data_IF_578104411474
#
_entry.id   IF_578104411474
#
_cell.length_a   1.000
_cell.length_b   1.000
_cell.length_c   1.000
_cell.angle_alpha   90.00
_cell.angle_beta   90.00
_cell.angle_gamma   90.00
#
_symmetry.space_group_name_H-M   'P 1'
#
loop_
_entity.id
_entity.type
_entity.pdbx_description
1 polymer ?
#
# COMPACT_ATOMS: atom_id res chain seq x y z
N UNK A 1 11.75 -4.51 8.87
CA UNK A 1 12.10 -5.20 10.00
C UNK A 1 10.90 -5.38 10.83
N UNK A 2 10.70 -6.67 11.10
CA UNK A 2 9.17 -6.94 11.92
C UNK A 2 9.62 -7.38 13.17
N UNK A 3 9.06 -6.12 13.86
CA UNK A 3 8.97 -6.38 15.56
C UNK A 3 8.52 -7.26 16.11
N UNK A 4 9.07 -8.22 16.49
CA UNK A 4 8.65 -9.38 17.02
C UNK A 4 7.85 -8.93 18.31
N UNK A 5 6.76 -9.38 18.38
CA UNK A 5 5.73 -8.76 19.09
C UNK A 5 5.78 -9.49 20.34
N UNK A 6 5.98 -9.34 21.74
CA UNK A 6 6.47 -10.11 22.48
C UNK A 6 5.05 -10.39 23.69
N UNK A 7 4.02 -9.48 23.30
CA UNK A 7 3.28 -9.70 24.17
C UNK A 7 1.39 -9.65 23.21
N UNK A 8 0.67 -10.39 23.34
CA UNK A 8 -0.35 -11.02 22.33
C UNK A 8 -1.86 -10.55 22.72
N UNK A 9 -1.97 -9.32 23.65
CA UNK A 9 -3.14 -8.84 24.71
C UNK A 9 -3.83 -7.51 23.56
N UNK A 10 -4.88 -7.66 23.07
CA UNK A 10 -5.76 -6.83 22.50
C UNK A 10 -7.12 -6.59 23.05
N UNK A 11 -7.12 -6.83 24.26
CA UNK A 11 -8.35 -6.92 25.48
C UNK A 11 -9.61 -7.32 24.78
N UNK A 12 -9.47 -7.87 23.66
CA UNK A 12 -10.80 -8.39 22.84
C UNK A 12 -12.06 -8.77 23.77
N UNK A 13 -11.75 -9.62 24.69
CA UNK A 13 -13.19 -10.11 25.49
C UNK A 13 -13.56 -9.06 26.50
N UNK A 14 -12.53 -8.51 26.63
CA UNK A 14 -12.61 -6.84 27.68
C UNK A 14 -13.57 -6.37 27.15
N UNK A 15 -13.35 -5.62 26.03
CA UNK A 15 -13.90 -5.11 25.07
C UNK A 15 -15.65 -5.32 24.99
N UNK A 16 -15.78 -6.46 24.96
CA UNK A 16 -17.28 -7.26 24.80
C UNK A 16 -18.26 -7.36 26.18
N UNK A 17 -17.19 -7.69 27.40
CA UNK A 17 -17.52 -7.28 28.24
C UNK A 17 -18.12 -6.02 29.04
N UNK A 18 -17.31 -4.25 28.64
CA UNK A 18 -17.62 -3.68 28.96
C UNK A 18 -18.89 -2.92 28.30
N UNK A 19 -18.85 -3.38 27.04
CA UNK A 19 -19.66 -3.15 26.21
C UNK A 19 -21.34 -3.83 26.90
N UNK A 20 -21.09 -5.03 27.47
CA UNK A 20 -22.50 -5.60 27.92
C UNK A 20 -22.41 -5.20 29.59
N UNK A 21 -22.03 -4.62 30.34
CA UNK A 21 -22.25 -3.81 31.40
C UNK A 21 -22.70 -2.76 30.98
N UNK A 22 -22.24 -1.82 29.90
CA UNK A 22 -22.71 -0.16 29.61
C UNK A 22 -24.31 -0.66 29.29
N UNK A 23 -25.26 -1.69 28.70
CA UNK A 23 -26.21 -2.15 28.82
C UNK A 23 -27.02 -1.76 30.20
N UNK A 24 -26.46 -2.33 30.87
CA UNK A 24 -27.20 -2.33 32.15
C UNK A 24 -26.95 -1.17 32.62
N UNK A 25 -25.93 0.22 32.34
CA UNK A 25 -25.69 1.25 32.88
C UNK A 25 -26.99 2.27 32.62
N UNK A 26 -27.40 3.00 33.25
CA UNK A 26 -28.39 4.14 33.38
C UNK A 26 -29.77 3.82 33.71
N UNK A 27 -30.00 2.64 34.82
CA UNK A 27 -31.50 2.72 35.29
C UNK A 27 -31.13 3.09 36.61
N UNK A 28 -32.49 3.60 36.92
CA UNK A 28 -32.96 4.55 37.98
C UNK A 28 -34.38 4.17 38.47
N UNK A 29 -34.25 4.02 39.54
CA UNK A 29 -35.55 3.55 41.08
C UNK A 29 -36.02 4.63 41.83
N UNK A 30 -37.51 4.85 41.50
CA UNK A 30 -38.14 5.35 42.53
C UNK A 30 -38.36 4.36 43.93
N UNK A 31 -37.87 5.33 45.00
CA UNK A 31 -37.79 4.64 46.39
C UNK A 31 -38.32 5.58 46.57
N UNK A 32 -39.17 6.52 46.68
CA UNK A 32 -40.48 7.52 47.86
C UNK A 32 -40.57 8.61 47.10
N UNK A 33 -40.94 9.84 48.00
CA UNK A 33 -41.19 11.39 47.87
C UNK A 33 -39.95 11.83 48.56
N UNK A 34 -39.47 13.13 48.21
CA UNK A 34 -38.42 13.58 48.78
C UNK A 34 -39.01 14.47 49.89
N UNK A 35 -38.60 14.18 50.79
CA UNK A 35 -38.61 14.28 52.66
C UNK A 35 -39.11 15.53 52.71
N UNK A 36 -39.29 16.65 51.95
CA UNK A 36 -39.23 18.10 51.79
C UNK A 36 -40.86 18.49 51.12
N UNK A 37 -40.93 17.77 50.48
CA UNK A 37 -42.35 18.49 49.32
C UNK A 37 -43.58 17.10 49.03
N UNK A 38 -43.47 16.33 49.37
CA UNK A 38 -44.54 15.74 49.24
C UNK A 38 -45.03 15.42 47.82
N UNK A 39 -44.50 15.92 46.85
CA UNK A 39 -44.70 16.07 45.20
C UNK A 39 -43.83 15.65 44.51
N UNK A 40 -42.43 15.99 44.87
CA UNK A 40 -41.09 15.33 43.85
C UNK A 40 -40.52 13.68 44.34
N UNK A 41 -40.60 13.21 43.08
CA UNK A 41 -40.25 11.88 43.13
C UNK A 41 -38.99 11.45 43.64
N UNK A 42 -38.26 10.85 44.34
CA UNK A 42 -36.52 10.37 44.48
C UNK A 42 -36.20 9.43 43.91
N UNK A 43 -35.18 9.35 43.08
CA UNK A 43 -34.62 8.31 41.86
C UNK A 43 -33.54 8.71 42.60
N UNK A 44 -33.11 6.97 42.41
CA UNK A 44 -31.69 6.38 43.17
C UNK A 44 -31.26 5.56 41.52
N UNK A 45 -29.70 5.97 41.06
CA UNK A 45 -29.14 5.31 39.84
C UNK A 45 -28.72 4.38 40.61
N UNK A 46 -29.18 2.90 39.96
CA UNK A 46 -28.70 1.60 40.00
C UNK A 46 -27.21 1.26 39.24
N UNK A 47 -26.14 1.43 40.21
CA UNK A 47 -24.63 0.72 39.38
C UNK A 47 -24.69 -0.68 38.72
N UNK A 48 -23.87 -0.53 38.04
CA UNK A 48 -23.99 -1.85 37.33
C UNK A 48 -22.19 -1.96 37.55
N UNK A 49 -21.66 -3.05 38.06
CA UNK A 49 -20.18 -3.79 38.37
C UNK A 49 -20.12 -5.16 37.83
N UNK A 50 -18.73 -5.43 37.22
CA UNK A 50 -18.18 -6.24 37.24
C UNK A 50 -17.69 -7.67 38.04
N UNK A 51 -18.12 -8.10 38.59
CA UNK A 51 -18.06 -9.23 40.07
C UNK A 51 -18.69 -10.31 40.01
N UNK A 52 -18.16 -11.46 40.52
CA UNK A 52 -18.86 -12.73 41.28
C UNK A 52 -19.97 -12.14 42.73
N UNK A 53 -21.13 -13.02 42.23
CA UNK A 53 -21.75 -12.95 43.97
C UNK A 53 -21.03 -13.06 44.78
N UNK A 54 -19.69 -14.64 44.66
CA UNK A 54 -19.25 -14.89 46.02
C UNK A 54 -18.30 -14.06 46.99
N UNK A 55 -18.10 -12.97 46.10
CA UNK A 55 -16.87 -11.52 46.64
C UNK A 55 -17.77 -11.08 46.91
N UNK A 56 -19.06 -10.80 45.81
CA UNK A 56 -19.77 -8.99 46.17
C UNK A 56 -20.32 -9.98 47.40
N UNK A 57 -21.42 -10.59 47.87
CA UNK A 57 -21.72 -11.29 48.88
C UNK A 57 -21.31 -11.66 50.29
N UNK A 58 -20.28 -11.87 49.99
CA UNK A 58 -19.04 -11.92 51.17
C UNK A 58 -18.42 -10.75 52.07
N UNK A 59 -18.09 -9.60 50.84
CA UNK A 59 -18.29 -8.02 51.45
C UNK A 59 -19.33 -7.84 51.92
N UNK A 60 -20.77 -7.60 51.93
CA UNK A 60 -21.96 -7.38 52.47
C UNK A 60 -22.06 -7.92 53.84
N UNK A 61 -21.50 -9.23 53.90
CA UNK A 61 -22.15 -9.83 54.67
C UNK A 61 -20.65 -9.58 55.80
N UNK A 62 -19.63 -9.79 55.36
CA UNK A 62 -18.71 -8.92 56.31
C UNK A 62 -18.95 -7.65 56.96
N UNK A 63 -19.60 -6.75 56.14
CA UNK A 63 -20.10 -5.61 56.58
C UNK A 63 -21.53 -4.82 57.05
N UNK A 64 -22.04 -6.48 57.31
CA UNK A 64 -23.53 -6.10 58.12
C UNK A 64 -23.06 -6.19 59.47
N UNK A 65 -22.84 -5.11 59.94
CA UNK A 65 -23.62 -4.49 61.53
C UNK A 65 -24.61 -3.85 61.45
N UNK A 66 -25.18 -4.69 62.27
CA UNK A 66 -26.76 -3.50 62.33
C UNK A 66 -27.24 -2.52 62.11
N UNK A 67 -25.78 -1.57 62.35
CA UNK A 67 -25.84 0.06 61.74
C UNK A 67 -25.28 0.58 60.59
N UNK A 68 -25.17 -0.57 59.69
CA UNK A 68 -24.77 -0.33 58.42
C UNK A 68 -26.09 -0.64 57.14
N UNK A 69 -26.31 0.72 56.33
CA UNK A 69 -27.46 0.41 55.71
C UNK A 69 -27.14 -0.29 54.40
N UNK A 70 -27.55 -1.25 53.98
CA UNK A 70 -27.47 -2.14 53.24
C UNK A 70 -27.55 -1.89 51.68
N UNK A 71 -26.40 -1.66 50.85
CA UNK A 71 -26.30 -1.47 49.86
C UNK A 71 -26.92 -2.11 48.42
N UNK A 72 -28.18 -2.17 48.89
CA UNK A 72 -29.17 -2.15 47.41
C UNK A 72 -29.98 -1.43 47.14
N UNK A 73 -30.08 -0.87 46.18
CA UNK A 73 -30.13 -1.57 44.99
C UNK A 73 -28.98 -1.86 43.84
N UNK A 74 -28.30 -2.92 43.20
CA UNK A 74 -27.57 -2.66 42.53
C UNK A 74 -27.11 -3.99 41.48
N UNK A 75 -26.54 -4.13 40.45
CA UNK A 75 -26.37 -4.90 39.53
C UNK A 75 -25.31 -5.68 39.31
N UNK A 76 -25.13 -6.71 39.54
CA UNK A 76 -23.85 -7.90 39.27
C UNK A 76 -23.70 -8.26 37.84
N UNK A 77 -22.67 -8.39 37.05
CA UNK A 77 -22.37 -8.56 36.24
C UNK A 77 -21.17 -9.58 35.81
N UNK A 78 -21.07 -10.82 35.47
CA UNK A 78 -19.84 -11.62 35.57
C UNK A 78 -20.19 -12.90 34.27
N UNK A 79 -19.12 -13.40 34.32
CA UNK A 79 -19.07 -14.35 33.18
C UNK A 79 -19.01 -15.73 33.32
N UNK A 80 -20.03 -16.21 33.07
CA UNK A 80 -20.85 -17.70 33.42
C UNK A 80 -19.68 -18.85 33.06
N UNK A 81 -19.53 -18.61 32.05
CA UNK A 81 -18.28 -19.92 30.98
C UNK A 81 -18.37 -18.54 29.86
N UNK A 82 -17.10 -19.69 29.10
CA UNK A 82 -16.98 -19.27 27.70
C UNK A 82 -16.74 -20.53 26.77
N UNK A 83 -17.52 -20.73 25.91
CA UNK A 83 -17.74 -22.38 25.05
C UNK A 83 -17.13 -22.09 23.63
N UNK A 84 -16.58 -22.92 22.62
CA UNK A 84 -16.41 -23.07 21.40
C UNK A 84 -17.77 -23.01 20.94
N UNK A 85 -17.69 -22.19 19.85
CA UNK A 85 -19.02 -22.45 19.20
C UNK A 85 -18.89 -23.19 17.53
N UNK A 86 -18.96 -24.50 17.81
CA UNK A 86 -18.92 -25.43 16.69
C UNK A 86 -20.15 -25.36 15.53
N UNK A 87 -20.60 -24.57 15.61
CA UNK A 87 -22.36 -24.16 14.58
C UNK A 87 -21.37 -22.86 13.77
N UNK A 88 -20.82 -21.84 14.25
CA UNK A 88 -20.14 -20.83 13.33
C UNK A 88 -18.83 -21.46 13.24
N UNK A 89 -18.00 -22.11 13.25
CA UNK A 89 -17.16 -23.00 12.73
C UNK A 89 -16.61 -22.75 11.38
N UNK A 90 -16.11 -21.70 10.82
CA UNK A 90 -15.59 -22.16 8.84
C UNK A 90 -14.06 -22.39 9.11
N UNK A 91 -13.48 -22.08 7.85
CA UNK A 91 -12.39 -22.89 7.68
C UNK A 91 -11.45 -21.90 8.19
N UNK A 92 -10.17 -22.10 9.27
CA UNK A 92 -9.25 -21.72 9.39
C UNK A 92 -8.30 -20.78 8.41
N UNK A 93 -8.08 -21.40 7.70
CA UNK A 93 -6.84 -20.75 6.64
C UNK A 93 -7.52 -19.93 5.80
N UNK A 94 -9.06 -19.61 5.73
CA UNK A 94 -9.87 -18.39 5.03
C UNK A 94 -9.54 -17.04 5.44
N UNK A 95 -8.64 -16.40 4.03
CA UNK A 95 -8.44 -15.11 4.26
C UNK A 95 -8.71 -14.23 4.05
N UNK A 96 -9.31 -12.90 4.38
CA UNK A 96 -10.11 -12.27 3.66
C UNK A 96 -9.18 -10.81 3.53
N UNK A 97 -9.37 -10.18 2.12
CA UNK A 97 -7.99 -9.14 1.77
C UNK A 97 -9.01 -8.09 1.42
N UNK A 98 -9.18 -6.79 2.02
CA UNK A 98 -10.16 -5.65 1.88
C UNK A 98 -8.56 -4.42 1.66
N UNK A 99 -9.05 -4.11 0.41
CA UNK A 99 -8.33 -2.60 -0.33
C UNK A 99 -9.15 -1.88 0.07
N UNK A 100 -8.39 -0.82 1.18
CA UNK A 100 -8.83 0.44 1.74
C UNK A 100 -8.17 1.53 1.37
N UNK A 101 -8.44 2.54 1.16
CA UNK A 101 -7.47 3.92 0.53
C UNK A 101 -7.70 5.08 1.45
N UNK A 102 -6.70 5.25 2.08
CA UNK A 102 -6.66 6.42 3.12
C UNK A 102 -7.02 7.52 1.90
N UNK A 103 -7.49 8.76 3.10
CA UNK A 103 -7.08 10.09 2.41
C UNK A 103 -6.17 10.41 2.77
N UNK A 104 -5.26 11.22 2.22
CA UNK A 104 -3.97 12.08 1.86
C UNK A 104 -3.56 13.09 3.15
N UNK A 105 -2.92 12.66 4.17
CA UNK A 105 -1.99 13.22 4.96
C UNK A 105 -1.54 14.65 4.78
N UNK A 106 -1.74 15.55 5.06
CA UNK A 106 -0.80 17.16 4.43
C UNK A 106 -0.01 17.06 5.90
N UNK A 107 1.13 16.83 5.77
CA UNK A 107 1.91 17.15 7.16
C UNK A 107 2.27 18.35 7.72
N UNK A 108 2.05 19.46 6.74
CA UNK A 108 2.10 21.56 6.95
C UNK A 108 0.84 21.13 8.07
N UNK A 109 -0.40 20.93 7.53
CA UNK A 109 -2.14 21.29 8.18
C UNK A 109 -1.80 20.27 9.40
N UNK A 110 -1.45 19.37 9.47
CA UNK A 110 -1.84 18.04 10.06
C UNK A 110 -3.42 17.72 9.99
N UNK A 111 -3.61 17.66 8.66
CA UNK A 111 -4.94 17.56 8.55
C UNK A 111 -5.20 16.48 7.60
N UNK A 112 -6.22 15.69 7.16
CA UNK A 112 -6.75 14.95 5.92
C UNK A 112 -7.27 15.99 4.79
N UNK A 113 -6.57 15.25 3.71
CA UNK A 113 -7.38 16.00 2.69
C UNK A 113 -8.33 15.28 1.89
N UNK A 114 -9.09 15.93 0.94
CA UNK A 114 -10.38 15.09 0.36
C UNK A 114 -9.09 14.59 -0.76
N UNK A 115 -7.87 14.28 -0.95
CA UNK A 115 -7.43 13.62 -1.84
C UNK A 115 -7.19 12.05 -1.48
N UNK A 116 -6.79 11.54 -2.51
CA UNK A 116 -6.21 9.86 -2.45
C UNK A 116 -5.24 9.79 -1.68
N UNK A 117 -4.86 8.93 -0.28
CA UNK A 117 -3.57 8.70 0.04
C UNK A 117 -3.27 7.53 -0.51
N UNK A 118 -2.14 6.84 0.53
CA UNK A 118 -1.70 5.88 0.59
C UNK A 118 -2.68 4.35 0.61
N UNK A 119 -2.72 3.26 -0.86
CA UNK A 119 -3.42 2.18 -0.19
C UNK A 119 -3.21 1.24 0.49
N UNK A 120 -3.54 0.23 0.77
CA UNK A 120 -3.53 -0.43 2.38
C UNK A 120 -4.36 -1.92 1.72
N UNK A 121 -3.76 -3.07 2.15
CA UNK A 121 -4.58 -3.96 1.52
C UNK A 121 -4.52 -4.75 3.00
N UNK A 122 -5.55 -4.74 3.47
CA UNK A 122 -5.29 -5.51 5.16
C UNK A 122 -5.95 -6.51 4.94
N UNK A 123 -4.75 -7.80 5.44
CA UNK A 123 -5.74 -9.09 5.53
C UNK A 123 -5.79 -9.70 6.66
N UNK A 124 -6.98 -10.20 6.67
CA UNK A 124 -7.64 -10.61 8.08
C UNK A 124 -7.81 -12.18 8.18
N UNK A 125 -7.18 -12.82 9.29
CA UNK A 125 -7.84 -14.16 9.00
C UNK A 125 -9.36 -14.47 9.59
N UNK A 126 -9.71 -16.09 9.55
CA UNK A 126 -11.04 -16.24 10.15
C UNK A 126 -11.05 -16.11 11.40
N UNK A 127 -11.59 -15.62 12.30
CA UNK A 127 -11.57 -15.34 13.71
C UNK A 127 -12.30 -16.97 14.24
N UNK A 128 -11.77 -16.98 15.51
CA UNK A 128 -12.36 -18.36 16.12
C UNK A 128 -13.80 -17.91 16.61
N UNK A 129 -14.73 -18.47 16.84
CA UNK A 129 -15.97 -18.09 16.97
C UNK A 129 -16.02 -18.82 18.54
N UNK A 130 -16.59 -17.82 19.33
CA UNK A 130 -16.88 -18.38 20.97
C UNK A 130 -18.55 -18.34 21.37
N UNK A 131 -19.21 -18.87 22.21
CA UNK A 131 -20.30 -18.37 23.15
C UNK A 131 -19.67 -17.42 24.54
N UNK A 132 -19.97 -16.36 24.50
CA UNK A 132 -19.85 -15.74 25.78
C UNK A 132 -21.22 -16.15 26.51
N UNK A 133 -21.37 -17.14 28.03
CA UNK A 133 -22.21 -16.63 28.53
C UNK A 133 -22.39 -16.03 29.87
N UNK A 134 -22.68 -15.08 30.06
CA UNK A 134 -22.93 -13.88 30.77
C UNK A 134 -23.93 -14.41 32.12
N UNK A 135 -23.89 -14.03 32.88
CA UNK A 135 -24.79 -14.21 34.09
C UNK A 135 -25.18 -12.67 34.98
N UNK A 136 -25.94 -12.42 35.27
CA UNK A 136 -26.80 -10.70 35.24
C UNK A 136 -27.44 -11.07 36.87
N UNK A 137 -27.17 -10.32 37.70
CA UNK A 137 -27.69 -10.49 38.88
C UNK A 137 -28.39 -9.01 39.31
N UNK A 138 -29.55 -8.69 39.33
CA UNK A 138 -30.18 -7.43 39.72
C UNK A 138 -30.49 -8.07 41.83
N UNK A 139 -30.05 -7.14 42.38
CA UNK A 139 -29.67 -7.17 43.99
C UNK A 139 -30.84 -6.53 44.14
N UNK A 140 -32.38 -6.67 45.12
CA UNK A 140 -33.45 -5.57 45.18
C UNK A 140 -33.12 -5.70 46.84
N UNK A 141 -33.50 -4.57 47.47
CA UNK A 141 -34.01 -5.07 48.68
C UNK A 141 -35.69 -4.77 49.50
N UNK A 142 -36.39 -4.48 47.96
CA UNK A 142 -38.12 -4.56 48.17
C UNK A 142 -38.18 -4.62 46.47
N UNK A 143 -39.84 -5.62 46.60
CA UNK A 143 -40.57 -5.78 45.19
C UNK A 143 -40.60 -5.19 44.35
N UNK A 144 -41.02 -3.92 44.80
CA UNK A 144 -41.34 -2.55 43.85
C UNK A 144 -40.00 -2.62 43.49
N UNK A 145 -38.79 -2.23 44.07
CA UNK A 145 -37.37 -1.66 43.04
C UNK A 145 -37.03 -2.93 42.06
N UNK A 146 -37.55 -4.17 42.37
CA UNK A 146 -37.45 -5.36 41.87
C UNK A 146 -38.29 -4.98 39.94
N UNK A 147 -39.60 -4.73 40.23
CA UNK A 147 -40.62 -4.59 39.62
C UNK A 147 -40.10 -3.49 38.44
N UNK A 148 -39.56 -2.05 39.27
CA UNK A 148 -39.51 -1.10 38.32
C UNK A 148 -38.08 -1.51 37.26
N UNK A 149 -37.00 -2.16 38.00
CA UNK A 149 -35.87 -2.27 37.43
C UNK A 149 -35.82 -3.51 36.42
N UNK A 150 -36.89 -5.01 36.47
CA UNK A 150 -37.39 -5.74 35.62
C UNK A 150 -37.76 -5.24 34.20
N UNK A 151 -38.92 -4.38 34.68
CA UNK A 151 -40.06 -3.74 33.64
C UNK A 151 -38.74 -2.97 32.38
N UNK A 152 -37.75 -1.95 33.17
CA UNK A 152 -36.93 -1.65 32.66
C UNK A 152 -35.81 -2.40 31.79
N UNK A 153 -35.43 -3.51 32.50
CA UNK A 153 -34.44 -4.20 31.34
C UNK A 153 -35.31 -4.70 30.76
N UNK A 154 -36.51 -5.57 30.86
CA UNK A 154 -36.87 -6.88 30.17
C UNK A 154 -37.52 -6.70 28.58
N UNK A 155 -37.74 -4.81 28.65
CA UNK A 155 -38.71 -4.17 27.46
C UNK A 155 -37.45 -4.38 26.09
N UNK A 156 -36.12 -4.47 26.99
CA UNK A 156 -34.93 -3.88 25.93
C UNK A 156 -34.99 -5.40 24.92
N UNK A 157 -34.59 -6.54 25.18
CA UNK A 157 -34.49 -7.64 25.10
C UNK A 157 -35.43 -8.34 24.32
N UNK A 158 -36.06 -8.40 22.92
CA UNK A 158 -36.90 -9.35 22.38
C UNK A 158 -36.51 -10.35 21.38
N UNK A 159 -36.30 -11.42 21.84
CA UNK A 159 -34.94 -11.85 22.87
C UNK A 159 -33.90 -11.71 22.63
N UNK A 160 -33.04 -10.88 21.61
CA UNK A 160 -32.41 -10.56 21.43
C UNK A 160 -31.81 -8.97 20.92
N UNK A 161 -30.89 -8.49 21.29
CA UNK A 161 -29.87 -6.95 21.30
C UNK A 161 -29.22 -6.96 20.34
N UNK A 162 -28.97 -6.59 19.18
CA UNK A 162 -27.93 -6.54 18.41
C UNK A 162 -27.26 -4.79 19.05
N UNK A 163 -25.34 -5.14 19.28
CA UNK A 163 -25.17 -4.06 19.03
C UNK A 163 -23.52 -3.91 18.00
N UNK A 164 -23.07 -2.55 18.12
CA UNK A 164 -22.23 -2.56 17.39
C UNK A 164 -20.97 -2.40 18.27
N UNK A 165 -19.79 -3.04 18.30
CA UNK A 165 -18.68 -3.00 19.57
C UNK A 165 -18.00 -1.65 18.82
N UNK A 166 -17.48 -2.14 17.25
CA UNK A 166 -16.24 -1.06 17.28
C UNK A 166 -17.10 0.12 15.92
N UNK A 167 -16.47 1.24 15.23
CA UNK A 167 -16.42 2.10 14.44
C UNK A 167 -15.78 1.31 13.01
N UNK A 168 -14.69 0.74 12.93
CA UNK A 168 -13.55 0.00 12.14
C UNK A 168 -14.42 -0.59 11.57
N UNK A 169 -14.21 0.21 10.17
CA UNK A 169 -15.18 -0.81 9.04
C UNK A 169 -14.71 -1.80 8.20
N UNK A 170 -13.33 -1.93 8.68
CA UNK A 170 -12.44 -2.58 8.73
C UNK A 170 -12.61 -3.97 9.40
N UNK A 171 -13.01 -4.05 10.44
CA UNK A 171 -13.58 -5.09 11.11
C UNK A 171 -15.00 -5.83 11.19
N UNK A 172 -14.95 -7.09 10.66
CA UNK A 172 -15.63 -8.05 10.80
C UNK A 172 -16.32 -8.44 11.67
N UNK A 173 -15.75 -8.09 13.14
CA UNK A 173 -16.83 -8.40 14.45
C UNK A 173 -17.40 -7.48 14.89
N UNK A 174 -17.49 -6.46 14.51
CA UNK A 174 -18.37 -4.97 14.57
C UNK A 174 -19.70 -5.53 14.97
N UNK A 175 -20.28 -6.45 14.52
CA UNK A 175 -21.72 -6.55 14.91
C UNK A 175 -21.82 -8.00 15.99
N UNK A 176 -22.22 -7.64 16.90
CA UNK A 176 -22.76 -8.83 17.98
C UNK A 176 -24.10 -8.88 18.77
N UNK A 177 -24.51 -10.14 18.63
CA UNK A 177 -26.13 -10.11 19.32
C UNK A 177 -26.18 -10.50 20.81
N UNK A 178 -26.77 -9.73 21.75
CA UNK A 178 -26.75 -10.07 23.39
C UNK A 178 -28.27 -10.83 22.74
N UNK A 179 -28.35 -12.02 23.39
CA UNK A 179 -29.17 -12.77 23.49
C UNK A 179 -30.03 -13.28 25.32
N UNK A 180 -30.79 -12.84 25.48
CA UNK A 180 -31.68 -13.14 27.05
C UNK A 180 -32.14 -14.93 26.58
N UNK A 181 -31.02 -15.91 27.66
CA UNK A 181 -31.61 -17.28 27.19
C UNK A 181 -32.60 -17.75 28.31
N UNK A 182 -32.22 -17.71 29.53
CA UNK A 182 -33.35 -17.74 30.76
C UNK A 182 -33.44 -16.70 31.93
N UNK A 183 -34.42 -17.03 32.66
CA UNK A 183 -34.54 -15.75 33.88
C UNK A 183 -35.16 -16.17 34.57
N UNK A 184 -34.32 -16.55 35.97
CA UNK A 184 -34.50 -16.84 37.19
C UNK A 184 -35.51 -15.36 37.94
N UNK A 185 -36.32 -15.86 38.53
CA UNK A 185 -37.03 -14.94 38.86
C UNK A 185 -36.66 -14.17 40.53
N UNK A 186 -36.31 -15.24 41.23
CA UNK A 186 -35.78 -15.40 42.53
C UNK A 186 -34.89 -16.38 43.01
N UNK A 187 -33.46 -16.16 43.74
CA UNK A 187 -32.44 -16.81 44.01
C UNK A 187 -32.84 -16.65 45.59
N UNK A 188 -33.83 -17.45 46.24
CA UNK A 188 -34.07 -17.24 47.71
C UNK A 188 -33.12 -18.16 48.31
N UNK A 189 -31.39 -18.32 48.38
CA UNK A 189 -31.40 -19.57 49.28
C UNK A 189 -31.51 -19.47 50.80
N UNK A 190 -32.62 -20.37 50.63
CA UNK A 190 -32.90 -20.48 52.19
C UNK A 190 -32.80 -20.03 53.66
N UNK A 191 -33.03 -19.57 54.70
CA UNK A 191 -32.35 -18.63 55.60
C UNK A 191 -32.38 -19.50 56.68
N UNK A 192 -31.29 -18.46 57.89
CA UNK A 192 -31.48 -18.60 58.91
C UNK A 192 -31.17 -17.19 59.32
N UNK A 193 -32.34 -16.59 59.76
CA UNK A 193 -32.28 -15.43 60.45
C UNK A 193 -33.83 -14.36 60.15
N UNK A 194 -34.41 -13.91 61.31
CA UNK A 194 -35.79 -12.95 61.23
C UNK A 194 -35.68 -11.74 60.13
N UNK A 195 -34.41 -11.23 59.71
CA UNK A 195 -33.96 -9.99 59.11
C UNK A 195 -34.61 -10.00 57.57
N UNK A 196 -35.24 -9.03 56.92
CA UNK A 196 -35.44 -8.52 55.58
C UNK A 196 -34.54 -9.12 54.81
N UNK A 197 -34.92 -10.53 54.20
CA UNK A 197 -34.11 -10.73 53.13
C UNK A 197 -34.13 -10.04 51.63
N UNK A 198 -32.66 -10.06 51.00
CA UNK A 198 -32.44 -9.44 49.92
C UNK A 198 -33.02 -10.27 48.54
N UNK A 199 -33.63 -9.97 47.90
CA UNK A 199 -34.15 -10.66 47.02
C UNK A 199 -33.31 -10.42 45.54
N UNK A 200 -33.17 -11.38 44.96
CA UNK A 200 -31.92 -11.54 43.88
C UNK A 200 -32.51 -12.49 42.70
N UNK A 201 -32.94 -11.17 41.25
CA UNK A 201 -33.90 -11.90 40.22
C UNK A 201 -31.78 -12.02 39.41
N UNK A 202 -31.80 -13.55 38.93
CA UNK A 202 -30.60 -13.73 37.81
C UNK A 202 -31.21 -13.76 36.40
N UNK A 203 -30.13 -13.27 35.65
CA UNK A 203 -30.74 -13.49 33.81
C UNK A 203 -29.27 -13.97 33.47
N UNK A 204 -29.29 -15.01 32.27
CA UNK A 204 -28.32 -15.58 31.78
C UNK A 204 -28.70 -14.78 30.48
N UNK A 205 -27.58 -14.80 30.02
CA UNK A 205 -27.07 -14.05 28.40
C UNK A 205 -26.54 -14.46 27.78
N UNK A 206 -26.85 -14.97 26.22
CA UNK A 206 -25.78 -15.89 25.04
C UNK A 206 -25.08 -14.27 24.42
N UNK A 207 -23.56 -14.52 23.93
CA UNK A 207 -23.30 -13.87 23.24
C UNK A 207 -22.09 -14.00 22.28
N UNK A 208 -22.89 -14.69 21.16
CA UNK A 208 -21.68 -14.68 20.06
C UNK A 208 -20.81 -13.95 19.99
N UNK A 209 -19.32 -14.41 20.96
CA UNK A 209 -17.87 -13.31 20.26
C UNK A 209 -16.77 -14.26 18.95
N UNK A 210 -15.95 -13.16 19.03
CA UNK A 210 -15.20 -13.50 17.85
C UNK A 210 -13.47 -13.18 18.73
N UNK A 211 -12.87 -14.42 18.49
CA UNK A 211 -11.55 -13.44 18.73
C UNK A 211 -10.45 -14.19 17.46
N UNK A 212 -10.02 -13.28 17.14
CA UNK A 212 -9.25 -12.96 15.96
C UNK A 212 -7.78 -12.87 16.49
N UNK A 213 -6.96 -13.78 15.42
CA UNK A 213 -5.50 -13.17 15.92
C UNK A 213 -5.33 -11.48 14.78
N UNK A 214 -3.68 -10.78 14.81
CA UNK A 214 -3.90 -9.56 14.56
C UNK A 214 -3.72 -9.70 12.77
N UNK A 215 -4.42 -8.22 12.16
CA UNK A 215 -4.52 -8.42 11.05
C UNK A 215 -3.10 -7.94 10.09
N UNK A 216 -2.96 -8.25 8.98
CA UNK A 216 -1.41 -7.94 8.39
C UNK A 216 -2.00 -6.76 7.75
N UNK A 217 -1.30 -5.98 7.69
CA UNK A 217 -1.47 -4.54 6.88
C UNK A 217 -0.59 -4.68 5.99
N UNK A 218 -0.67 -4.70 4.94
CA UNK A 218 0.39 -4.47 3.55
C UNK A 218 0.04 -3.42 2.94
N UNK A 219 1.17 -2.25 3.05
CA UNK A 219 1.03 -1.75 1.51
C UNK A 219 0.78 -2.26 0.02
N UNK A 220 -0.01 -1.57 -0.75
CA UNK A 220 -0.68 -2.33 -1.90
C UNK A 220 0.49 -1.46 -2.56
N UNK A 221 1.36 -1.89 -3.26
CA UNK A 221 2.63 -1.63 -4.19
C UNK A 221 1.89 -1.88 -5.54
N UNK A 222 0.68 -1.25 -6.27
CA UNK A 222 0.24 -1.76 -7.34
C UNK A 222 0.41 -0.86 -7.70
N UNK A 223 1.36 -0.94 -8.64
CA UNK A 223 2.22 0.22 -10.19
C UNK A 223 1.04 -0.45 -11.16
N UNK A 224 0.07 0.30 -11.72
CA UNK A 224 -0.59 0.42 -12.86
C UNK A 224 -0.49 1.41 -13.46
N UNK A 225 0.22 1.20 -14.50
CA UNK A 225 -0.19 2.13 -15.94
C UNK A 225 -0.97 1.64 -16.82
N UNK A 226 -1.92 2.44 -16.35
CA UNK A 226 -3.10 2.22 -17.72
C UNK A 226 -2.71 2.71 -18.73
N UNK A 227 -2.52 1.81 -19.95
CA UNK A 227 -1.75 2.28 -20.84
C UNK A 227 -3.56 2.38 -21.90
N UNK A 228 -4.24 3.55 -22.08
CA UNK A 228 -5.23 3.63 -22.83
C UNK A 228 -4.76 3.92 -24.37
N UNK A 229 -4.78 3.06 -25.37
CA UNK A 229 -4.88 3.43 -26.26
C UNK A 229 -6.16 3.75 -26.86
N UNK A 230 -6.38 4.76 -27.63
CA UNK A 230 -7.35 5.52 -27.51
C UNK A 230 -7.68 5.28 -29.97
N UNK A 231 -8.10 4.21 -29.87
CA UNK A 231 -8.29 4.31 -31.59
C UNK A 231 -9.36 5.07 -31.67
N UNK A 232 -9.47 6.20 -32.60
CA UNK A 232 -10.51 6.70 -33.20
C UNK A 232 -11.08 6.25 -34.62
N UNK A 233 -12.40 5.37 -35.09
CA UNK A 233 -12.58 5.16 -35.60
C UNK A 233 -13.63 6.01 -36.54
N UNK A 234 -13.52 6.59 -37.57
CA UNK A 234 -14.27 7.64 -38.30
C UNK A 234 -15.02 7.19 -39.47
N UNK A 235 -15.54 5.95 -39.34
CA UNK A 235 -16.27 5.52 -39.77
C UNK A 235 -17.16 4.34 -39.40
N UNK A 236 -18.31 3.57 -39.61
CA UNK A 236 -19.14 3.28 -38.50
C UNK A 236 -19.95 2.32 -39.52
N UNK A 237 -19.90 2.56 -40.85
CA UNK A 237 -20.76 2.05 -42.04
C UNK A 237 -20.67 1.26 -43.40
N UNK A 238 -19.35 0.30 -43.16
CA UNK A 238 -18.93 -0.80 -43.73
C UNK A 238 -18.41 -1.92 -42.38
N UNK A 239 -19.35 -2.33 -41.60
CA UNK A 239 -19.22 -3.41 -41.32
C UNK A 239 -19.67 -5.10 -42.41
N UNK A 240 -19.12 -4.80 -43.56
CA UNK A 240 -18.98 -6.06 -44.23
C UNK A 240 -17.57 -7.09 -44.29
N UNK A 241 -17.63 -8.22 -44.54
CA UNK A 241 -16.52 -9.06 -44.33
C UNK A 241 -15.55 -8.81 -45.41
N UNK A 242 -14.45 -8.01 -44.91
CA UNK A 242 -13.41 -8.65 -46.19
C UNK A 242 -12.76 -9.28 -45.60
N UNK A 243 -12.22 -10.23 -46.65
CA UNK A 243 -11.41 -10.91 -46.60
C UNK A 243 -9.28 -10.52 -46.31
N UNK A 244 -9.44 -9.55 -46.49
CA UNK A 244 -8.19 -9.09 -46.74
C UNK A 244 -7.98 -8.68 -44.75
N UNK A 245 -8.56 -9.00 -43.73
CA UNK A 245 -8.85 -8.52 -42.52
C UNK A 245 -7.37 -8.49 -41.84
N UNK A 246 -6.19 -9.10 -42.40
CA UNK A 246 -4.94 -9.12 -42.27
C UNK A 246 -4.23 -7.69 -42.36
N UNK A 247 -4.70 -6.49 -43.30
CA UNK A 247 -3.76 -5.60 -43.66
C UNK A 247 -4.53 -4.13 -42.65
N UNK A 248 -5.58 -4.59 -42.22
CA UNK A 248 -6.24 -4.07 -41.16
C UNK A 248 -5.86 -3.21 -40.04
N UNK A 249 -4.68 -3.48 -39.62
CA UNK A 249 -3.36 -2.87 -38.14
C UNK A 249 -2.60 -1.80 -38.76
N UNK A 250 -2.64 -2.12 -40.16
CA UNK A 250 -1.48 -1.12 -40.70
C UNK A 250 -1.29 0.05 -41.00
N UNK A 251 -2.44 0.69 -40.58
CA UNK A 251 -3.01 2.14 -40.80
C UNK A 251 -3.65 3.11 -39.74
N UNK A 252 -3.10 1.86 -38.27
CA UNK A 252 -3.41 3.02 -36.85
C UNK A 252 -2.57 3.64 -36.96
N UNK A 253 -3.41 5.21 -36.88
CA UNK A 253 -2.41 6.26 -36.22
C UNK A 253 -2.59 6.73 -35.04
N UNK A 254 -1.40 6.26 -34.15
CA UNK A 254 -1.99 6.77 -32.92
C UNK A 254 -2.24 7.84 -32.20
N UNK A 255 -2.87 8.24 -31.83
CA UNK A 255 -2.97 10.13 -31.71
C UNK A 255 -2.34 10.36 -30.21
N UNK A 256 -2.16 9.57 -29.10
CA UNK A 256 -1.64 10.07 -27.66
C UNK A 256 -1.51 8.69 -26.81
N UNK A 257 -0.44 8.17 -26.25
CA UNK A 257 -0.51 7.69 -25.26
C UNK A 257 0.04 7.92 -24.08
N UNK A 258 -0.67 8.23 -22.87
CA UNK A 258 -0.53 9.19 -21.69
C UNK A 258 -0.05 8.28 -20.48
N UNK A 259 1.18 8.13 -20.32
CA UNK A 259 1.63 7.30 -19.28
C UNK A 259 2.05 8.27 -18.20
N UNK A 260 1.87 8.10 -17.09
CA UNK A 260 1.19 8.78 -16.13
C UNK A 260 2.53 8.59 -15.19
N UNK A 261 3.81 8.74 -14.86
CA UNK A 261 4.55 8.83 -13.49
C UNK A 261 3.76 9.58 -12.78
N UNK A 262 4.38 9.34 -11.49
CA UNK A 262 3.16 9.39 -10.61
C UNK A 262 4.21 11.04 -10.12
N UNK A 263 3.39 12.12 -9.46
CA UNK A 263 3.93 13.49 -9.69
C UNK A 263 4.64 14.23 -11.26
N UNK A 264 4.58 13.65 -11.90
CA UNK A 264 5.19 13.99 -13.44
C UNK A 264 5.94 14.11 -13.55
N UNK A 265 7.23 13.35 -12.69
CA UNK A 265 8.52 13.70 -12.49
C UNK A 265 9.25 13.43 -14.20
N UNK A 266 9.93 14.09 -14.53
CA UNK A 266 11.02 13.79 -15.65
C UNK A 266 12.16 13.21 -15.13
N UNK A 267 13.21 12.32 -15.82
CA UNK A 267 14.33 12.10 -15.37
C UNK A 267 15.11 11.96 -16.63
N UNK A 268 16.45 12.82 -16.31
CA UNK A 268 17.62 13.05 -17.07
C UNK A 268 18.83 11.74 -16.14
N UNK A 269 19.62 11.15 -17.82
CA UNK A 269 20.65 10.58 -17.51
C UNK A 269 21.65 10.64 -18.52
N UNK A 270 22.70 11.15 -17.86
CA UNK A 270 24.18 11.43 -17.85
C UNK A 270 25.39 10.37 -17.98
N UNK A 271 26.20 10.27 -18.95
CA UNK A 271 27.57 9.50 -18.75
C UNK A 271 28.35 10.42 -18.25
N UNK A 272 29.17 9.78 -17.32
CA UNK A 272 30.24 10.61 -17.07
C UNK A 272 31.47 9.35 -16.55
N UNK A 273 32.51 9.56 -17.34
CA UNK A 273 33.60 8.77 -17.23
C UNK A 273 33.42 7.05 -17.11
N UNK A 274 33.04 6.87 -18.22
CA UNK A 274 32.28 5.29 -18.22
C UNK A 274 31.18 4.77 -17.04
N UNK A 275 30.62 5.57 -16.24
CA UNK A 275 29.57 5.53 -15.68
C UNK A 275 28.70 6.21 -15.98
N UNK A 276 26.97 5.62 -16.05
CA UNK A 276 25.62 6.31 -16.00
C UNK A 276 25.24 6.82 -15.23
N UNK A 277 24.37 7.86 -14.62
CA UNK A 277 24.10 9.11 -13.86
C UNK A 277 22.42 9.10 -13.84
N UNK A 278 21.81 8.93 -12.81
CA UNK A 278 20.27 9.26 -13.41
C UNK A 278 19.46 10.24 -12.37
N UNK A 279 19.45 11.50 -12.65
CA UNK A 279 18.73 12.35 -11.58
C UNK A 279 17.02 12.93 -12.04
N UNK A 280 16.17 12.88 -11.10
CA UNK A 280 15.08 13.45 -11.07
C UNK A 280 14.83 14.75 -11.49
N UNK A 281 13.88 14.98 -12.68
CA UNK A 281 13.79 16.62 -12.72
C UNK A 281 12.54 16.85 -12.53
N UNK A 282 11.87 18.35 -11.79
CA UNK A 282 10.49 18.78 -12.13
C UNK A 282 9.97 18.76 -13.87
N UNK A 283 8.85 18.41 -14.06
CA UNK A 283 8.42 18.72 -15.47
C UNK A 283 8.14 19.92 -15.74
N UNK A 284 8.92 20.34 -16.65
CA UNK A 284 8.35 22.20 -16.78
C UNK A 284 9.94 23.34 -16.19
N UNK A 285 10.41 22.26 -15.61
CA UNK A 285 11.18 23.20 -14.34
C UNK A 285 12.45 22.45 -14.49
N UNK A 286 13.65 22.49 -15.35
CA UNK A 286 15.12 21.47 -14.97
C UNK A 286 15.36 21.79 -14.08
N UNK A 287 15.93 23.47 -13.55
CA UNK A 287 16.50 23.89 -12.61
C UNK A 287 16.27 23.58 -10.96
N UNK A 288 15.12 23.14 -10.55
CA UNK A 288 14.99 22.78 -9.54
C UNK A 288 15.72 21.74 -9.11
N UNK A 289 16.45 21.25 -8.00
CA UNK A 289 17.14 19.82 -7.18
C UNK A 289 15.94 19.04 -6.57
N UNK A 290 15.64 18.17 -7.30
CA UNK A 290 14.80 17.14 -6.54
C UNK A 290 15.15 15.86 -5.97
N UNK A 291 15.20 15.73 -4.99
CA UNK A 291 15.87 14.54 -4.14
C UNK A 291 15.11 12.91 -4.58
N UNK A 292 15.98 11.87 -4.41
CA UNK A 292 15.57 10.64 -4.74
C UNK A 292 14.43 10.14 -3.35
N UNK A 293 14.69 10.73 -2.82
CA UNK A 293 13.89 10.83 -1.39
C UNK A 293 12.68 11.26 -1.05
N UNK A 294 12.36 12.71 -2.13
CA UNK A 294 11.36 12.83 -2.38
C UNK A 294 10.39 12.06 -3.61
N UNK A 295 10.92 11.42 -4.52
CA UNK A 295 9.99 11.13 -5.56
C UNK A 295 9.91 9.36 -4.31
N UNK A 296 10.98 8.78 -4.07
CA UNK A 296 11.00 7.32 -2.63
C UNK A 296 9.83 7.02 -2.32
N UNK A 297 9.29 8.63 -1.38
CA UNK A 297 8.33 8.61 0.05
C UNK A 297 7.38 7.66 -0.48
N UNK A 298 6.78 8.03 -1.59
CA UNK A 298 5.58 7.31 -2.04
C UNK A 298 5.69 5.67 -2.58
N UNK A 299 6.83 5.16 -2.69
CA UNK A 299 6.88 3.79 -3.21
C UNK A 299 7.89 2.88 -2.62
N UNK A 300 8.89 3.23 -1.45
CA UNK A 300 8.94 2.15 -0.93
C UNK A 300 10.70 2.42 -0.58
N UNK A 301 11.68 1.77 -0.42
CA UNK A 301 13.26 1.95 0.10
C UNK A 301 13.88 1.49 -1.83
N UNK A 302 14.96 2.35 -1.62
CA UNK A 302 15.75 1.68 -2.92
C UNK A 302 16.97 0.83 -2.13
N UNK A 303 16.79 -0.33 -2.40
CA UNK A 303 17.58 -1.44 -2.39
C UNK A 303 19.12 -1.15 -3.78
N UNK A 304 20.28 -1.15 -2.78
CA UNK A 304 21.14 -1.13 -3.84
C UNK A 304 21.78 -1.97 -4.35
N UNK A 305 21.46 -1.90 -5.98
CA UNK A 305 22.17 -2.54 -7.11
C UNK A 305 21.17 -4.04 -7.27
N UNK A 306 19.88 -3.99 -6.52
CA UNK A 306 19.19 -4.91 -6.51
C UNK A 306 17.36 -4.38 -7.44
N UNK A 307 17.31 -2.59 -7.12
CA UNK A 307 16.07 -1.86 -7.83
C UNK A 307 16.43 -1.63 -8.96
N UNK A 308 15.85 -2.10 -9.76
CA UNK A 308 15.71 -1.80 -11.48
C UNK A 308 14.87 -0.62 -11.94
N UNK A 309 15.59 0.49 -12.61
CA UNK A 309 15.32 1.13 -13.43
C UNK A 309 14.95 1.14 -15.05
N UNK A 310 13.84 1.09 -15.38
CA UNK A 310 13.63 0.72 -16.70
C UNK A 310 13.29 2.05 -17.93
N UNK A 311 13.74 2.40 -18.86
CA UNK A 311 13.36 3.62 -19.70
C UNK A 311 13.06 3.14 -21.49
N UNK A 312 12.41 3.83 -21.09
CA UNK A 312 11.49 3.69 -23.05
C UNK A 312 12.84 3.96 -23.98
N UNK A 313 12.59 3.30 -25.15
CA UNK A 313 13.84 4.28 -25.76
C UNK A 313 13.05 5.34 -26.41
N UNK A 314 14.00 6.39 -27.28
CA UNK A 314 13.62 7.53 -26.78
C UNK A 314 12.61 7.79 -27.66
N UNK A 315 11.45 8.07 -27.52
CA UNK A 315 9.94 8.24 -28.33
C UNK A 315 9.42 7.07 -28.79
N UNK A 316 9.49 5.87 -28.29
CA UNK A 316 9.42 4.60 -28.67
C UNK A 316 8.24 4.08 -27.72
N UNK A 317 7.13 4.36 -27.76
CA UNK A 317 6.03 4.10 -26.95
C UNK A 317 5.23 2.56 -26.98
N UNK A 318 5.61 2.73 -28.59
CA UNK A 318 4.85 1.53 -29.27
C UNK A 318 5.01 -0.15 -29.34
N UNK A 319 6.45 -0.55 -28.72
CA UNK A 319 7.01 -1.58 -28.49
C UNK A 319 7.39 -1.73 -26.82
N UNK A 320 6.33 -2.24 -26.66
CA UNK A 320 6.30 -2.47 -24.92
C UNK A 320 7.11 -3.74 -24.41
N UNK A 321 7.73 -4.09 -24.92
CA UNK A 321 9.00 -5.29 -24.84
C UNK A 321 10.47 -5.21 -25.13
N UNK A 322 10.78 -3.72 -25.98
CA UNK A 322 11.89 -2.82 -25.92
C UNK A 322 12.14 -1.79 -24.84
N UNK A 323 12.74 -1.92 -23.90
CA UNK A 323 12.91 -0.87 -22.67
C UNK A 323 14.54 -1.39 -22.28
N UNK A 324 15.05 -0.06 -22.48
CA UNK A 324 16.21 -0.33 -21.29
C UNK A 324 16.56 -0.45 -20.43
N UNK A 325 16.86 -1.84 -19.53
CA UNK A 325 17.06 -1.98 -18.36
C UNK A 325 18.36 -2.14 -17.55
N UNK A 326 18.17 -1.27 -16.52
CA UNK A 326 19.48 -1.42 -15.28
C UNK A 326 19.11 -1.14 -13.85
N UNK A 327 20.27 -1.79 -13.58
CA UNK A 327 20.15 -1.50 -11.60
C UNK A 327 20.63 -0.30 -11.10
N UNK A 328 19.80 0.65 -10.36
CA UNK A 328 20.31 1.59 -9.51
C UNK A 328 21.08 1.13 -7.80
N UNK A 329 22.08 2.09 -7.86
CA UNK A 329 22.97 2.34 -6.81
C UNK A 329 23.06 3.64 -6.18
N UNK A 330 22.88 3.91 -4.91
CA UNK A 330 23.25 5.06 -4.49
C UNK A 330 24.38 5.70 -4.39
N UNK A 331 24.44 7.04 -4.78
CA UNK A 331 25.34 7.72 -4.63
C UNK A 331 25.54 8.60 -3.30
N UNK A 332 26.61 9.01 -2.92
CA UNK A 332 26.88 10.60 -2.03
C UNK A 332 26.26 11.15 -2.43
N UNK A 333 25.74 11.84 -3.19
CA UNK A 333 24.86 13.09 -3.51
C UNK A 333 23.24 12.13 -3.74
N UNK A 334 22.30 12.99 -2.76
CA UNK A 334 20.82 12.19 -2.75
C UNK A 334 20.09 12.56 -4.10
N UNK A 335 20.71 13.57 -4.86
CA UNK A 335 20.22 14.05 -6.10
C UNK A 335 19.89 12.71 -7.15
N UNK A 336 21.28 12.11 -7.03
CA UNK A 336 22.09 11.52 -8.21
C UNK A 336 22.31 10.04 -7.66
N UNK A 337 21.55 8.96 -8.46
CA UNK A 337 21.60 7.68 -8.53
C UNK A 337 22.70 7.33 -9.63
N UNK A 338 23.67 6.30 -9.54
CA UNK A 338 24.40 5.34 -10.16
C UNK A 338 23.69 4.29 -10.93
N UNK A 339 23.79 4.24 -12.61
CA UNK A 339 22.40 3.53 -12.74
C UNK A 339 23.76 2.44 -13.57
N UNK A 340 23.67 1.06 -13.68
CA UNK A 340 24.18 0.36 -14.64
C UNK A 340 23.09 -0.62 -15.65
N UNK A 341 23.45 -0.24 -16.43
CA UNK A 341 22.50 -0.26 -17.75
C UNK A 341 23.05 -2.38 -18.19
N UNK A 342 22.21 -2.80 -18.35
CA UNK A 342 21.71 -4.28 -18.31
C UNK A 342 22.09 -4.05 -20.07
N UNK A 343 23.18 -4.83 -20.90
CA UNK A 343 23.44 -4.60 -22.28
C UNK A 343 23.08 -5.98 -22.94
N UNK A 344 22.13 -5.99 -22.58
CA UNK A 344 21.84 -7.23 -23.01
C UNK A 344 19.98 -6.48 -23.65
N UNK A 345 19.88 -6.02 -22.49
CA UNK A 345 18.32 -5.40 -23.07
C UNK A 345 18.88 -3.73 -24.25
N UNK A 346 19.59 -4.20 -24.59
CA UNK A 346 20.29 -3.03 -25.98
C UNK A 346 19.76 -4.10 -26.83
N UNK A 347 19.54 -2.85 -27.82
CA UNK A 347 19.41 -3.37 -29.32
C UNK A 347 20.20 -3.80 -30.04
N UNK A 348 20.63 -5.29 -30.63
CA UNK A 348 21.86 -5.88 -31.05
C UNK A 348 22.49 -4.93 -32.16
N UNK A 349 23.80 -4.67 -32.26
CA UNK A 349 24.23 -3.41 -32.96
C UNK A 349 23.64 -4.36 -34.42
N UNK A 350 23.97 -3.47 -35.71
CA UNK A 350 23.56 -3.78 -37.21
C UNK A 350 25.04 -3.75 -37.99
N UNK A 351 25.77 -2.75 -37.00
CA UNK A 351 27.42 -2.17 -37.35
C UNK A 351 28.29 -2.87 -36.69
N UNK A 352 29.29 -3.43 -37.32
CA UNK A 352 30.43 -3.86 -36.01
C UNK A 352 30.96 -2.42 -35.31
N UNK A 353 31.13 -3.09 -33.56
CA UNK A 353 31.33 -2.27 -32.76
C UNK A 353 32.69 -1.17 -33.29
N UNK A 354 32.82 0.17 -32.94
CA UNK A 354 33.37 1.01 -32.70
C UNK A 354 34.49 1.08 -31.84
N UNK A 355 36.11 1.49 -31.62
CA UNK A 355 37.04 1.61 -30.87
C UNK A 355 37.09 2.60 -29.75
N UNK A 356 36.63 3.66 -30.84
CA UNK A 356 36.77 5.34 -30.27
C UNK A 356 36.09 6.10 -31.06
N UNK A 357 35.05 7.11 -30.58
CA UNK A 357 34.40 8.44 -31.18
C UNK A 357 35.58 9.22 -31.34
N UNK A 358 35.79 10.24 -32.69
CA UNK A 358 36.98 11.07 -32.64
C UNK A 358 36.32 11.92 -33.02
N UNK A 359 36.85 13.72 -32.54
CA UNK A 359 36.92 14.87 -33.97
C UNK A 359 38.44 14.34 -34.65
N UNK A 360 38.24 14.17 -36.15
CA UNK A 360 38.99 13.73 -36.93
C UNK A 360 39.94 15.89 -36.43
N UNK A 361 39.54 16.46 -36.37
CA UNK A 361 40.43 17.70 -36.74
C UNK A 361 41.53 18.11 -35.68
N UNK A 362 41.31 17.13 -34.46
CA UNK A 362 42.69 16.83 -33.27
C UNK A 362 42.88 15.76 -33.26
N UNK A 363 41.92 14.65 -33.41
CA UNK A 363 42.39 13.09 -33.11
C UNK A 363 43.30 13.13 -33.94
N UNK A 364 44.71 12.65 -33.88
CA UNK A 364 45.46 11.56 -35.03
C UNK A 364 45.92 10.63 -34.67
N UNK A 365 46.31 9.77 -35.10
CA UNK A 365 46.28 7.80 -34.72
C UNK A 365 48.40 8.18 -34.15
N UNK A 366 48.01 7.96 -32.70
CA UNK A 366 49.03 7.47 -31.96
C UNK A 366 49.66 9.24 -31.48
N UNK A 367 49.18 9.54 -31.22
CA UNK A 367 48.74 10.84 -30.22
C UNK A 367 47.30 11.34 -29.51
N UNK A 368 47.56 11.80 -28.37
CA UNK A 368 46.32 11.77 -27.59
C UNK A 368 45.72 10.48 -26.97
N UNK A 369 45.89 9.81 -26.67
CA UNK A 369 45.51 8.18 -26.11
C UNK A 369 44.89 7.67 -27.82
N UNK A 370 44.95 7.91 -28.84
CA UNK A 370 44.51 6.89 -30.04
C UNK A 370 45.93 5.96 -30.27
N UNK A 371 45.93 4.50 -30.61
CA UNK A 371 47.20 4.05 -30.79
C UNK A 371 47.84 4.32 -32.30
N UNK A 372 48.93 3.69 -32.01
CA UNK A 372 48.96 3.75 -33.57
C UNK A 372 48.46 2.91 -34.62
N UNK A 373 48.29 3.30 -35.81
CA UNK A 373 47.33 2.50 -36.81
C UNK A 373 47.31 1.04 -36.88
N UNK A 374 46.74 0.11 -36.57
CA UNK A 374 46.71 -1.33 -36.44
C UNK A 374 45.34 -2.17 -37.09
N UNK A 375 45.41 -3.84 -37.51
CA UNK A 375 44.40 -4.10 -38.13
C UNK A 375 43.14 -4.14 -37.58
N UNK A 376 41.57 -3.52 -38.24
CA UNK A 376 40.68 -3.76 -37.72
C UNK A 376 40.51 -2.81 -36.67
N UNK A 377 41.51 -1.45 -36.26
CA UNK A 377 41.05 -0.16 -35.63
C UNK A 377 39.85 0.82 -36.01
N UNK A 378 39.30 0.85 -35.77
CA UNK A 378 37.57 1.67 -36.29
C UNK A 378 36.98 2.87 -34.95
N UNK A 379 37.13 3.68 -36.16
CA UNK A 379 36.83 5.19 -35.61
C UNK A 379 35.12 5.88 -35.88
N UNK A 380 34.25 6.19 -35.40
CA UNK A 380 33.35 6.81 -35.57
C UNK A 380 33.54 8.56 -35.59
N UNK A 381 33.34 9.23 -36.92
CA UNK A 381 34.05 10.60 -36.81
C UNK A 381 32.99 11.72 -36.56
N UNK A 382 32.98 12.61 -35.89
CA UNK A 382 31.89 13.61 -35.53
C UNK A 382 32.59 14.75 -36.18
N UNK A 383 33.51 15.01 -37.36
CA UNK A 383 33.82 15.90 -38.48
C UNK A 383 33.96 15.36 -39.74
N UNK A 384 34.10 16.17 -40.70
CA UNK A 384 34.84 15.53 -41.50
C UNK A 384 36.53 15.29 -41.72
N UNK A 385 37.16 14.29 -42.30
CA UNK A 385 38.18 13.36 -42.40
C UNK A 385 38.39 14.15 -44.44
N UNK A 386 40.13 14.81 -44.32
CA UNK A 386 40.36 14.77 -45.63
C UNK A 386 41.21 13.88 -46.10
N UNK A 387 41.61 13.78 -47.31
CA UNK A 387 42.63 12.61 -47.29
C UNK A 387 44.21 13.57 -47.37
N UNK A 388 43.93 14.43 -47.49
CA UNK A 388 45.24 15.29 -47.12
C UNK A 388 45.83 15.25 -45.40
N UNK A 389 44.69 15.12 -44.63
CA UNK A 389 45.36 14.62 -43.32
C UNK A 389 45.96 13.75 -42.41
N UNK A 390 45.77 14.09 -41.33
CA UNK A 390 46.54 12.61 -40.89
C UNK A 390 45.61 11.35 -40.90
N UNK A 391 44.90 10.67 -41.53
CA UNK A 391 43.99 10.16 -41.81
C UNK A 391 43.98 9.56 -42.85
N UNK A 392 44.64 10.13 -43.74
CA UNK A 392 44.51 9.65 -45.41
C UNK A 392 43.82 9.13 -45.59
N UNK A 393 42.20 9.57 -45.87
CA UNK A 393 41.01 9.06 -46.59
C UNK A 393 40.23 10.41 -46.40
N UNK A 394 39.17 10.76 -47.23
CA UNK A 394 37.82 11.52 -47.61
C UNK A 394 37.25 10.88 -46.80
N UNK A 395 36.49 11.26 -45.85
CA UNK A 395 35.03 10.83 -44.86
C UNK A 395 34.48 11.95 -44.35
N UNK A 396 33.38 11.58 -44.45
CA UNK A 396 32.11 12.76 -43.96
C UNK A 396 32.33 12.60 -42.43
N UNK A 397 31.38 13.49 -41.74
CA UNK A 397 31.01 13.75 -40.68
C UNK A 397 29.60 12.41 -40.30
N UNK A 398 29.90 11.58 -39.38
CA UNK A 398 29.13 10.36 -39.09
C UNK A 398 29.55 8.77 -39.80
N UNK A 399 30.79 9.41 -40.83
CA UNK A 399 31.35 8.03 -41.47
C UNK A 399 32.17 7.17 -39.79
N UNK A 400 32.12 6.07 -40.67
CA UNK A 400 33.48 4.78 -39.33
C UNK A 400 34.50 4.66 -40.70
N UNK A 401 35.28 5.22 -40.08
CA UNK A 401 36.77 4.71 -40.41
C UNK A 401 37.17 3.23 -40.14
N UNK A 402 37.81 2.70 -41.01
CA UNK A 402 38.66 1.65 -40.73
C UNK A 402 40.36 1.28 -40.81
N UNK A 403 40.86 1.03 -40.32
CA UNK A 403 42.28 0.39 -40.72
C UNK A 403 42.80 -1.07 -41.05
N UNK A 404 42.55 -1.39 -42.55
CA UNK A 404 42.44 -2.57 -43.43
C UNK A 404 44.25 -3.08 -43.17
N UNK A 405 44.67 -2.48 -42.62
CA UNK A 405 46.40 -2.91 -42.30
C UNK A 405 47.55 -2.10 -43.68
N UNK A 406 46.63 -1.82 -44.43
CA UNK A 406 48.03 -0.43 -45.29
C UNK A 406 47.40 0.65 -45.26
N UNK A 407 45.88 1.29 -45.39
CA UNK A 407 45.19 2.11 -45.00
C UNK A 407 43.95 2.76 -44.45
N UNK A 408 43.80 3.25 -43.83
CA UNK A 408 42.15 3.76 -43.45
C UNK A 408 41.09 3.95 -44.58
N UNK A 409 39.93 3.13 -44.48
CA UNK A 409 38.93 2.78 -45.34
C UNK A 409 37.40 3.52 -44.73
N UNK A 410 36.76 3.75 -45.58
CA UNK A 410 35.22 3.93 -45.14
C UNK A 410 34.44 2.44 -44.85
N UNK A 411 34.66 2.29 -43.75
CA UNK A 411 33.80 0.51 -43.37
C UNK A 411 31.98 1.14 -43.27
N UNK A 412 31.66 2.59 -43.15
CA UNK A 412 30.51 3.10 -42.87
C UNK A 412 30.27 4.49 -43.45
N UNK A 413 29.21 4.16 -44.42
CA UNK A 413 29.02 5.36 -44.84
C UNK A 413 27.42 6.24 -44.51
N UNK A 414 27.28 7.00 -44.35
CA UNK A 414 26.16 7.45 -43.22
C UNK A 414 25.51 8.32 -44.71
N UNK A 415 25.91 8.88 -45.72
CA UNK A 415 25.39 9.65 -46.70
C UNK A 415 24.47 8.64 -47.33
N UNK A 416 24.91 7.07 -47.72
CA UNK A 416 24.76 6.02 -48.40
C UNK A 416 23.55 5.56 -47.90
N UNK A 417 23.57 5.46 -46.31
CA UNK A 417 22.43 4.71 -44.93
C UNK A 417 21.52 5.43 -45.06
N UNK A 418 20.39 4.88 -45.17
CA UNK A 418 18.85 5.17 -45.05
C UNK A 418 17.87 4.58 -44.17
N UNK A 419 18.30 2.89 -43.31
CA UNK A 419 18.20 2.33 -42.62
C UNK A 419 18.60 2.96 -41.24
N UNK A 420 17.60 2.34 -39.82
CA UNK A 420 18.26 2.70 -38.63
C UNK A 420 19.52 1.42 -38.57
N UNK A 421 20.63 1.89 -37.76
CA UNK A 421 21.99 1.53 -37.25
C UNK A 421 22.12 1.27 -36.04
N UNK A 422 22.75 0.31 -35.62
CA UNK A 422 23.17 0.50 -34.31
C UNK A 422 24.62 0.07 -34.09
N UNK A 423 25.20 1.03 -33.68
CA UNK A 423 26.75 0.95 -32.83
C UNK A 423 27.33 1.03 -31.50
N UNK A 424 28.20 0.09 -31.11
CA UNK A 424 28.85 0.38 -29.75
C UNK A 424 29.99 0.88 -29.49
N UNK A 425 30.57 1.75 -28.63
CA UNK A 425 31.46 2.36 -28.44
C UNK A 425 32.63 1.22 -27.52
N UNK A 426 33.77 0.99 -27.85
CA UNK A 426 34.32 -0.36 -26.77
C UNK A 426 35.22 0.45 -25.52
N UNK A 427 35.07 1.94 -26.26
CA UNK A 427 36.03 2.74 -25.07
C UNK A 427 35.18 3.30 -24.22
N UNK A 428 33.54 3.58 -24.16
CA UNK A 428 32.85 4.46 -23.39
C UNK A 428 31.94 3.32 -23.07
N UNK A 429 31.69 2.57 -23.84
CA UNK A 429 30.64 0.92 -23.60
C UNK A 429 29.38 1.84 -23.96
N UNK A 430 29.56 3.40 -24.55
CA UNK A 430 28.18 3.79 -24.77
C UNK A 430 27.30 3.04 -26.46
N UNK A 431 26.30 2.92 -27.05
CA UNK A 431 25.62 2.67 -27.97
C UNK A 431 24.98 3.77 -28.60
N UNK A 432 25.05 4.17 -29.98
CA UNK A 432 24.66 5.25 -31.03
C UNK A 432 24.01 4.75 -31.34
N UNK A 433 22.31 5.07 -32.19
CA UNK A 433 21.72 4.77 -32.69
C UNK A 433 21.67 6.00 -34.30
N UNK A 434 21.63 5.29 -35.16
CA UNK A 434 21.82 6.12 -36.81
C UNK A 434 20.75 6.45 -36.92
N UNK A 435 20.03 7.12 -37.30
CA UNK A 435 18.85 8.06 -37.80
C UNK A 435 18.86 9.35 -38.66
N UNK A 436 18.12 9.60 -39.66
CA UNK A 436 17.74 11.12 -40.30
C UNK A 436 19.31 11.76 -40.44
N UNK A 437 20.02 10.94 -40.67
CA UNK A 437 21.84 10.97 -41.25
C UNK A 437 22.21 11.30 -40.20
N UNK A 438 22.24 11.40 -38.55
CA UNK A 438 23.02 11.32 -37.86
C UNK A 438 23.21 10.19 -36.46
N UNK A 439 24.69 10.04 -36.03
CA UNK A 439 24.05 9.07 -34.52
C UNK A 439 23.54 10.11 -33.46
N UNK A 440 22.71 9.39 -32.91
CA UNK A 440 22.32 9.75 -31.65
C UNK A 440 22.60 9.08 -30.34
N UNK A 441 22.56 9.13 -29.19
CA UNK A 441 22.97 8.18 -28.17
C UNK A 441 21.49 7.05 -27.96
N UNK A 442 21.58 5.92 -27.98
CA UNK A 442 20.38 4.90 -27.41
C UNK A 442 19.39 5.35 -26.21
N UNK A 443 20.25 5.41 -25.57
CA UNK A 443 19.21 5.84 -23.54
C UNK A 443 20.20 7.16 -23.17
N UNK A 444 21.04 7.70 -23.66
CA UNK A 444 20.95 8.93 -22.72
C UNK A 444 20.20 9.80 -22.88
N UNK A 445 20.35 10.94 -22.09
CA UNK A 445 19.43 12.29 -22.73
C UNK A 445 17.90 12.33 -21.43
N UNK A 446 17.03 13.21 -21.57
CA UNK A 446 16.37 13.76 -20.56
C UNK A 446 14.45 12.92 -21.04
N UNK A 447 14.17 12.19 -20.08
CA UNK A 447 13.27 11.50 -20.03
C UNK A 447 11.99 11.71 -19.69
N UNK A 448 10.55 12.68 -20.37
CA UNK A 448 9.57 13.32 -19.65
C UNK A 448 9.16 12.24 -18.92
N UNK A 449 8.07 12.66 -18.28
CA UNK A 449 7.28 11.84 -17.62
C UNK A 449 6.02 10.86 -18.14
N UNK A 450 6.33 9.47 -17.90
CA UNK A 450 5.88 7.93 -18.25
C UNK A 450 6.74 7.23 -19.35
N UNK A 451 8.42 8.03 -19.76
CA UNK A 451 9.18 7.58 -20.61
C UNK A 451 10.15 6.20 -19.42
N UNK A 452 9.98 6.38 -18.38
CA UNK A 452 10.72 5.91 -17.23
C UNK A 452 10.11 4.81 -16.67
N UNK A 453 10.49 4.17 -15.69
CA UNK A 453 9.99 3.44 -14.24
C UNK A 453 11.14 2.94 -13.62
N UNK A 454 10.43 2.86 -12.64
CA UNK A 454 10.89 1.92 -10.92
C UNK A 454 11.05 0.75 -10.71
N UNK A 455 11.42 -0.01 -10.23
CA UNK A 455 10.90 -1.25 -9.88
C UNK A 455 11.54 -1.55 -8.80
N UNK A 456 11.02 -1.50 -7.70
CA UNK A 456 11.69 -1.26 -6.20
C UNK A 456 11.53 -2.63 -6.08
N UNK A 457 12.61 -4.00 -6.08
CA UNK A 457 12.58 -5.29 -5.26
C UNK A 457 13.20 -5.15 -4.47
N UNK A 458 11.91 -6.26 -3.31
CA UNK A 458 13.02 -6.79 -1.84
C UNK A 458 13.58 -7.80 -2.19
#
# INVERSE_FOLDING_TARGET
>A
MAIKQHHFYDEQIRRYILQFIRIFSGFSVKTGKKMNDGTTDYYIRVPARYGDISRMAATIMKGNSENIVNSAPFIGCWIQSLQPDRARVQEPFFNDAVAVTERKFDQATNKYVNEDGNRFNVKRLMPVPYLLNMQVDVWTSNTDQKLQLMEQILVLFNPALEIQHNDNPVDWTTITTVELSDIQWSSRGIPAGIEDQIDIATMFFQIPIWINPPAQVTRQNVIRNIIHNLYTYTDLDTLDYDPDAFEFFSDLKQQATVVITPENYALQVTETNGKYFCQPLKNGNYEDGVTWEDVLTNYGSLDDGISRLRLKFHGELDNLEADVIGSLSSTANPEILEFTVDKDTLPTNTITAVDRVIDATTAKPGFNNIPSPAIGQRYLSLTDVSASGPWGIDASKNDIIEYNGSSWVKSFDASAYTLRAYVSNTFTGQQFKFEDGEWNDTFQGIYDAGYWRLELLQ
#
